data_IF_699696576883
#
_entry.id   IF_699696576883
#
_cell.length_a   1.000
_cell.length_b   1.000
_cell.length_c   1.000
_cell.angle_alpha   90.00
_cell.angle_beta   90.00
_cell.angle_gamma   90.00
#
_symmetry.space_group_name_H-M   'P 1'
#
loop_
_entity.id
_entity.type
_entity.pdbx_description
1 polymer ?
#
# COMPACT_ATOMS: atom_id res chain seq x y z
N UNK A 1 23.89 32.89 14.30
CA UNK A 1 22.98 32.79 13.80
C UNK A 1 22.11 31.96 13.89
N UNK A 2 20.57 31.72 12.84
CA UNK A 2 19.86 30.53 12.37
C UNK A 2 20.48 29.67 11.78
N UNK A 3 20.48 28.34 11.55
CA UNK A 3 20.68 27.34 10.47
C UNK A 3 20.11 27.50 9.71
N UNK A 4 20.33 27.73 8.67
CA UNK A 4 19.38 27.86 7.10
C UNK A 4 19.61 26.38 6.20
N UNK A 5 19.06 25.38 6.01
CA UNK A 5 19.41 24.88 5.04
C UNK A 5 18.81 25.35 3.39
N UNK A 6 20.09 24.68 2.58
CA UNK A 6 19.75 25.62 1.66
C UNK A 6 18.89 24.65 0.62
N UNK A 7 18.95 23.53 1.01
CA UNK A 7 17.62 22.35 0.24
C UNK A 7 16.41 22.20 0.81
N UNK A 8 16.23 23.32 1.50
CA UNK A 8 14.63 22.60 1.74
C UNK A 8 13.83 22.91 1.22
N UNK A 9 13.61 23.17 0.38
CA UNK A 9 12.09 23.65 -0.45
C UNK A 9 12.16 21.49 -1.01
N UNK A 10 14.27 21.27 -1.71
CA UNK A 10 13.97 20.22 -2.23
C UNK A 10 12.99 19.09 -1.61
N UNK A 11 13.85 19.30 0.34
CA UNK A 11 13.45 18.12 0.80
C UNK A 11 11.87 17.95 1.01
N UNK A 12 11.27 19.37 0.94
CA UNK A 12 9.74 19.47 1.22
C UNK A 12 8.94 19.09 0.02
N UNK A 13 9.39 19.16 -0.77
CA UNK A 13 8.80 18.74 -2.33
C UNK A 13 9.31 17.26 -2.23
N UNK A 14 10.46 16.38 -1.63
CA UNK A 14 10.75 14.57 -1.49
C UNK A 14 9.20 14.54 -0.32
N UNK A 15 9.23 15.34 0.62
CA UNK A 15 8.00 14.85 1.62
C UNK A 15 6.58 14.53 0.46
N UNK A 16 6.22 15.74 0.13
CA UNK A 16 5.22 15.63 -0.63
C UNK A 16 4.12 14.45 -1.74
N UNK A 17 5.93 14.11 -2.49
CA UNK A 17 6.04 12.90 -3.49
C UNK A 17 5.96 11.88 -2.34
N UNK A 18 6.54 11.91 -1.61
CA UNK A 18 6.19 10.47 -0.65
C UNK A 18 4.81 10.37 0.06
N UNK A 19 4.13 11.71 0.39
CA UNK A 19 3.11 11.31 1.28
C UNK A 19 2.06 11.14 -0.16
N UNK A 20 1.67 11.77 -1.34
CA UNK A 20 1.03 11.18 -2.84
C UNK A 20 1.64 9.78 -2.83
N UNK A 21 2.47 9.25 -2.75
CA UNK A 21 2.73 7.98 -3.05
C UNK A 21 2.22 6.71 -2.16
N UNK A 22 2.17 7.21 -0.53
CA UNK A 22 1.38 6.76 0.49
C UNK A 22 0.42 6.74 0.09
N UNK A 23 -0.73 7.80 -0.26
CA UNK A 23 -2.28 7.90 -0.54
C UNK A 23 -2.50 7.05 -2.00
N UNK A 24 -1.43 7.51 -2.92
CA UNK A 24 -2.41 5.96 -3.92
C UNK A 24 -1.67 4.43 -3.53
N UNK A 25 -0.42 3.89 -2.72
CA UNK A 25 -0.89 2.65 -2.13
C UNK A 25 -1.96 2.29 -1.71
N UNK A 26 -2.67 3.09 -0.51
CA UNK A 26 -3.67 3.19 0.34
C UNK A 26 -4.51 3.11 -1.07
N UNK A 27 -5.09 4.03 -1.89
CA UNK A 27 -6.12 3.57 -3.15
C UNK A 27 -5.91 2.83 -3.34
N UNK A 28 -4.42 1.92 -4.06
CA UNK A 28 -4.67 0.62 -4.91
C UNK A 28 -4.85 -0.66 -3.76
N UNK A 29 -4.64 -0.44 -2.24
CA UNK A 29 -4.64 -1.71 -1.76
C UNK A 29 -6.60 -1.89 -1.64
N UNK A 30 -7.24 -0.49 -1.28
CA UNK A 30 -8.30 -0.48 -1.22
C UNK A 30 -9.17 -1.18 -2.39
N UNK A 31 -9.27 -0.75 -3.40
CA UNK A 31 -9.07 -1.78 -4.68
C UNK A 31 -8.83 -2.82 -4.31
N UNK A 32 -7.68 -3.64 -4.38
CA UNK A 32 -7.56 -4.56 -4.32
C UNK A 32 -8.80 -5.32 -3.06
N UNK A 33 -8.76 -4.63 -2.00
CA UNK A 33 -9.97 -5.16 -0.85
C UNK A 33 -11.28 -5.56 -1.82
N UNK A 34 -11.46 -4.62 -2.93
CA UNK A 34 -12.56 -4.71 -2.84
C UNK A 34 -12.80 -5.85 -3.65
N UNK A 35 -11.89 -5.95 -4.66
CA UNK A 35 -11.92 -7.01 -5.63
C UNK A 35 -11.94 -8.09 -5.39
N UNK A 36 -10.80 -8.73 -4.05
CA UNK A 36 -11.01 -9.93 -3.02
C UNK A 36 -12.03 -10.64 -2.66
N UNK A 37 -13.30 -8.96 -2.03
CA UNK A 37 -14.47 -9.33 -1.79
C UNK A 37 -15.31 -9.83 -2.57
N UNK A 38 -15.39 -9.30 -3.60
CA UNK A 38 -16.01 -9.60 -4.63
C UNK A 38 -16.21 -10.66 -4.97
N UNK A 39 -14.58 -11.91 -5.57
CA UNK A 39 -14.15 -12.25 -5.46
C UNK A 39 -14.68 -13.45 -4.88
N UNK A 40 -15.06 -13.29 -3.45
CA UNK A 40 -15.49 -14.28 -2.33
C UNK A 40 -16.81 -14.33 -2.20
N UNK A 41 -17.26 -13.02 -3.05
CA UNK A 41 -18.81 -13.61 -3.24
C UNK A 41 -19.28 -14.58 -4.64
N UNK A 42 -18.27 -13.87 -5.24
CA UNK A 42 -18.88 -14.74 -6.46
C UNK A 42 -18.76 -16.47 -5.97
N UNK A 43 -17.64 -16.94 -5.58
CA UNK A 43 -17.26 -18.31 -4.49
C UNK A 43 -18.18 -18.99 -4.35
N UNK A 44 -19.00 -17.92 -2.95
CA UNK A 44 -20.03 -18.62 -2.23
C UNK A 44 -21.28 -18.31 -3.55
N UNK A 45 -21.43 -17.79 -4.48
CA UNK A 45 -22.31 -17.68 -5.28
C UNK A 45 -21.97 -19.30 -6.37
N UNK A 46 -20.81 -19.74 -6.73
CA UNK A 46 -20.83 -20.59 -7.33
C UNK A 46 -20.97 -21.92 -6.42
N UNK A 47 -21.10 -21.65 -4.87
CA UNK A 47 -21.02 -23.20 -3.88
C UNK A 47 -22.42 -23.23 -3.72
N UNK A 48 -23.36 -22.07 -3.87
CA UNK A 48 -24.56 -22.13 -3.69
C UNK A 48 -25.20 -22.85 -5.12
N UNK A 49 -25.55 -22.54 -5.89
CA UNK A 49 -25.50 -23.04 -7.37
C UNK A 49 -25.48 -24.40 -7.78
N UNK A 50 -23.64 -24.88 -7.00
CA UNK A 50 -23.40 -26.45 -7.37
C UNK A 50 -24.52 -27.08 -6.03
N UNK A 51 -24.58 -26.34 -5.00
CA UNK A 51 -25.10 -27.28 -3.62
C UNK A 51 -26.68 -27.34 -4.57
N UNK A 52 -27.20 -26.74 -5.22
CA UNK A 52 -28.86 -26.70 -5.73
C UNK A 52 -28.67 -27.53 -6.74
N UNK A 53 -27.51 -27.27 -7.70
CA UNK A 53 -27.79 -28.26 -8.74
C UNK A 53 -27.33 -29.77 -8.01
N UNK A 54 -26.74 -29.98 -7.45
CA UNK A 54 -26.23 -31.14 -6.28
C UNK A 54 -27.71 -31.85 -5.80
N UNK A 55 -28.42 -31.06 -5.46
CA UNK A 55 -29.89 -31.75 -4.55
C UNK A 55 -30.72 -31.69 -6.08
N UNK A 56 -30.75 -30.64 -7.04
CA UNK A 56 -32.10 -31.55 -7.93
C UNK A 56 -31.68 -32.72 -8.39
N UNK A 57 -30.23 -33.19 -8.69
CA UNK A 57 -29.44 -34.30 -9.32
C UNK A 57 -30.34 -35.80 -8.54
N UNK A 58 -29.90 -35.11 -6.82
CA UNK A 58 -30.17 -36.39 -6.15
C UNK A 58 -31.76 -36.29 -5.58
N UNK A 59 -33.05 -35.77 -5.93
CA UNK A 59 -34.53 -35.81 -5.88
C UNK A 59 -34.48 -36.32 -7.52
N UNK A 60 -34.13 -35.59 -8.36
CA UNK A 60 -34.10 -36.79 -9.80
C UNK A 60 -33.99 -38.17 -9.07
N UNK A 61 -32.93 -38.18 -8.89
CA UNK A 61 -32.33 -39.88 -8.65
C UNK A 61 -33.25 -40.80 -7.74
N UNK A 62 -33.96 -39.92 -6.63
CA UNK A 62 -34.91 -40.74 -5.96
C UNK A 62 -36.35 -40.95 -6.92
N UNK A 63 -36.83 -39.46 -7.73
CA UNK A 63 -38.41 -39.52 -8.47
C UNK A 63 -38.30 -40.48 -9.57
N UNK A 64 -36.84 -40.85 -9.98
CA UNK A 64 -37.10 -41.63 -10.97
C UNK A 64 -37.66 -43.31 -10.76
N UNK A 65 -37.76 -43.55 -9.50
CA UNK A 65 -39.05 -44.72 -9.18
C UNK A 65 -40.08 -44.46 -8.89
N UNK A 66 -40.82 -43.25 -9.42
CA UNK A 66 -42.01 -42.99 -8.78
C UNK A 66 -42.33 -42.16 -9.96
N UNK A 67 -42.98 -42.80 -10.56
CA UNK A 67 -44.32 -41.67 -11.59
C UNK A 67 -44.34 -40.83 -12.13
N UNK A 68 -44.15 -40.13 -13.76
CA UNK A 68 -45.41 -39.63 -14.23
C UNK A 68 -44.77 -38.23 -14.77
N UNK A 69 -43.97 -37.25 -13.87
CA UNK A 69 -43.49 -36.27 -14.63
C UNK A 69 -42.60 -36.58 -15.90
N UNK A 70 -42.98 -35.62 -17.08
CA UNK A 70 -42.35 -36.19 -18.31
C UNK A 70 -41.09 -35.51 -18.00
N UNK A 71 -39.73 -36.97 -18.09
CA UNK A 71 -38.28 -36.66 -17.91
C UNK A 71 -37.78 -35.80 -19.39
N UNK A 72 -38.31 -34.80 -20.19
CA UNK A 72 -38.03 -34.14 -20.87
C UNK A 72 -38.36 -33.11 -20.10
N UNK A 73 -38.85 -32.57 -19.31
CA UNK A 73 -38.97 -31.07 -18.50
C UNK A 73 -38.09 -30.74 -17.25
N UNK A 74 -37.56 -32.50 -16.40
CA UNK A 74 -36.66 -32.19 -15.87
C UNK A 74 -35.11 -32.70 -16.02
N UNK A 75 -35.34 -32.97 -17.27
CA UNK A 75 -33.66 -32.32 -18.36
C UNK A 75 -33.48 -31.01 -18.08
N UNK A 76 -34.59 -30.16 -18.63
CA UNK A 76 -34.19 -28.57 -19.41
C UNK A 76 -33.66 -28.39 -18.00
N UNK A 77 -34.40 -28.43 -17.01
CA UNK A 77 -34.41 -27.57 -15.67
C UNK A 77 -32.71 -27.91 -15.37
N UNK A 78 -32.37 -29.45 -15.37
CA UNK A 78 -31.14 -29.43 -14.79
C UNK A 78 -29.90 -29.29 -15.73
N UNK A 79 -30.03 -28.78 -17.29
CA UNK A 79 -29.20 -28.18 -18.06
C UNK A 79 -29.39 -26.72 -17.77
N UNK A 80 -30.17 -26.47 -17.47
CA UNK A 80 -30.17 -24.76 -16.83
C UNK A 80 -29.48 -24.61 -15.57
N UNK A 81 -29.48 -25.68 -14.45
CA UNK A 81 -28.66 -25.04 -13.28
C UNK A 81 -27.51 -25.95 -13.74
N UNK A 82 -26.72 -26.60 -14.71
CA UNK A 82 -25.79 -26.78 -15.10
C UNK A 82 -24.56 -25.43 -15.46
N UNK A 83 -25.76 -24.93 -16.55
CA UNK A 83 -25.02 -23.60 -17.40
C UNK A 83 -25.20 -22.78 -16.07
N UNK A 84 -25.52 -22.59 -15.29
CA UNK A 84 -25.46 -21.63 -13.96
C UNK A 84 -24.19 -21.51 -13.45
N UNK A 85 -23.90 -23.16 -12.80
CA UNK A 85 -23.05 -23.43 -12.30
C UNK A 85 -21.25 -23.03 -12.93
N UNK A 86 -21.54 -23.17 -14.16
CA UNK A 86 -20.50 -22.84 -15.46
C UNK A 86 -20.30 -21.19 -15.89
N UNK A 87 -21.51 -20.63 -15.54
CA UNK A 87 -21.27 -19.03 -16.06
C UNK A 87 -20.75 -18.46 -14.57
N UNK A 88 -21.59 -19.16 -13.41
CA UNK A 88 -20.86 -18.63 -12.25
C UNK A 88 -19.28 -19.11 -11.79
N UNK A 89 -18.84 -20.33 -12.36
CA UNK A 89 -17.41 -20.60 -12.43
C UNK A 89 -16.49 -19.66 -12.97
N UNK A 90 -17.18 -19.23 -14.51
CA UNK A 90 -16.45 -18.12 -15.19
C UNK A 90 -16.22 -16.66 -15.28
N UNK A 91 -17.24 -16.43 -14.07
CA UNK A 91 -17.26 -15.38 -13.13
C UNK A 91 -15.92 -15.55 -12.56
N UNK A 92 -16.00 -16.30 -11.74
CA UNK A 92 -14.52 -16.29 -10.64
C UNK A 92 -13.52 -16.39 -11.62
N UNK A 93 -13.32 -17.01 -12.90
CA UNK A 93 -12.44 -16.65 -12.98
C UNK A 93 -11.60 -15.33 -13.60
N UNK A 94 -13.14 -14.83 -14.37
CA UNK A 94 -12.91 -13.33 -14.90
C UNK A 94 -12.02 -12.56 -13.24
N UNK A 95 -12.48 -13.04 -12.24
CA UNK A 95 -12.99 -11.90 -11.23
C UNK A 95 -11.00 -11.74 -10.63
N UNK A 96 -10.60 -13.18 -11.05
CA UNK A 96 -9.39 -13.62 -10.46
C UNK A 96 -8.31 -12.91 -10.86
N UNK A 97 -8.48 -12.58 -12.64
CA UNK A 97 -7.82 -11.68 -13.04
C UNK A 97 -7.59 -10.65 -12.57
N UNK A 98 -8.98 -9.77 -12.19
CA UNK A 98 -9.13 -8.04 -11.92
C UNK A 98 -8.12 -8.01 -10.35
N UNK A 99 -8.30 -9.34 -10.02
CA UNK A 99 -7.22 -9.23 -8.54
C UNK A 99 -6.23 -9.37 -8.59
N UNK A 100 -5.40 -10.59 -9.89
CA UNK A 100 -4.07 -10.58 -9.77
C UNK A 100 -3.62 -9.14 -10.69
N UNK A 101 -4.32 -8.11 -11.57
CA UNK A 101 -3.89 -7.11 -11.67
C UNK A 101 -3.95 -6.22 -10.50
N UNK A 102 -4.96 -5.96 -9.70
CA UNK A 102 -4.72 -5.43 -8.95
C UNK A 102 -3.79 -5.21 -7.61
N UNK A 103 -3.58 -7.26 -7.95
CA UNK A 103 -2.43 -6.85 -7.03
C UNK A 103 -0.83 -6.50 -7.06
N UNK A 104 -0.58 -6.79 -8.89
CA UNK A 104 0.40 -6.08 -9.43
C UNK A 104 0.42 -4.21 -9.51
N UNK A 105 -0.49 -3.80 -9.22
CA UNK A 105 -0.67 -2.37 -9.30
C UNK A 105 -0.37 -1.71 -7.74
N UNK A 106 -0.64 -2.67 -6.76
CA UNK A 106 -0.41 -2.58 -5.21
C UNK A 106 1.65 -3.00 -5.45
N UNK A 107 1.75 -3.81 -5.83
CA UNK A 107 3.64 -4.12 -5.71
C UNK A 107 4.31 -2.94 -6.49
N UNK A 108 3.89 -2.12 -8.09
CA UNK A 108 4.18 -1.36 -7.80
C UNK A 108 4.18 -0.16 -7.36
N UNK A 109 2.81 0.37 -6.68
CA UNK A 109 2.87 1.57 -5.75
C UNK A 109 3.81 1.52 -4.67
N UNK A 110 3.83 0.35 -4.02
CA UNK A 110 4.76 -0.12 -3.28
C UNK A 110 6.19 0.01 -3.46
N UNK A 111 6.72 -0.10 -4.59
CA UNK A 111 7.81 0.18 -4.98
C UNK A 111 8.20 1.67 -5.10
N UNK A 112 7.42 1.91 -5.76
CA UNK A 112 7.49 3.50 -5.99
C UNK A 112 7.86 4.54 -4.85
N UNK A 113 6.45 3.95 -3.89
CA UNK A 113 6.61 4.39 -2.10
C UNK A 113 8.49 4.00 -1.75
N UNK A 114 9.07 2.57 -1.59
CA UNK A 114 10.15 2.49 -1.10
C UNK A 114 11.28 3.37 -1.86
N UNK A 115 11.07 3.80 -3.10
CA UNK A 115 11.71 4.96 -4.29
C UNK A 115 11.94 6.16 -3.34
N UNK A 116 10.28 6.82 -3.20
CA UNK A 116 10.61 8.02 -2.62
C UNK A 116 11.06 8.11 -1.31
N UNK A 117 10.96 7.42 -0.03
CA UNK A 117 11.54 6.94 1.21
C UNK A 117 12.85 7.23 1.29
N UNK A 118 13.49 6.01 0.11
CA UNK A 118 14.66 6.80 0.34
C UNK A 118 15.65 7.82 -0.16
N UNK A 119 14.70 8.12 -1.09
CA UNK A 119 15.17 9.98 -1.51
C UNK A 119 15.29 10.76 -0.83
N UNK A 120 13.93 10.83 0.00
CA UNK A 120 14.01 11.47 1.35
C UNK A 120 14.85 11.20 2.49
N UNK A 121 15.49 10.45 2.75
CA UNK A 121 15.78 9.75 4.16
C UNK A 121 17.16 10.23 3.17
N UNK A 122 17.89 10.09 2.56
CA UNK A 122 19.46 10.88 1.89
C UNK A 122 19.28 12.16 2.10
N UNK A 123 17.92 13.44 2.09
CA UNK A 123 18.37 14.68 2.06
C UNK A 123 17.89 15.04 3.60
N UNK A 124 17.42 14.11 4.18
CA UNK A 124 16.97 14.76 5.55
C UNK A 124 18.82 14.03 5.99
N UNK A 125 18.95 12.99 5.97
CA UNK A 125 20.80 12.33 6.71
C UNK A 125 21.62 13.62 6.36
N UNK A 126 21.57 14.05 4.90
CA UNK A 126 22.30 15.32 4.11
C UNK A 126 22.17 16.48 5.00
N UNK A 127 20.68 16.69 5.52
CA UNK A 127 20.76 18.06 6.44
C UNK A 127 20.86 17.72 7.70
N UNK A 128 21.09 16.91 8.32
CA UNK A 128 21.62 16.25 9.60
C UNK A 128 23.01 16.60 10.18
N UNK A 129 23.53 15.83 8.73
CA UNK A 129 25.41 16.69 8.67
C UNK A 129 25.36 18.12 8.80
N UNK A 130 24.60 18.85 7.54
CA UNK A 130 25.11 20.09 7.60
C UNK A 130 24.20 20.41 8.96
N UNK A 131 23.60 20.31 9.75
CA UNK A 131 23.20 21.16 10.63
C UNK A 131 24.48 20.67 12.04
N UNK A 132 24.96 19.71 11.87
CA UNK A 132 25.70 19.32 12.77
C UNK A 132 27.35 20.05 12.84
N UNK A 133 27.53 19.88 11.44
CA UNK A 133 28.84 21.37 10.85
C UNK A 133 28.62 22.47 11.16
N UNK A 134 27.71 23.04 11.24
CA UNK A 134 27.32 23.81 10.99
C UNK A 134 27.08 24.53 13.14
N UNK A 135 27.03 23.89 13.74
CA UNK A 135 26.59 23.70 15.23
C UNK A 135 28.14 23.52 15.84
N UNK A 136 29.14 22.47 15.08
CA UNK A 136 30.13 22.18 15.47
C UNK A 136 31.12 23.84 14.56
N UNK A 137 30.40 24.37 13.92
CA UNK A 137 31.81 25.94 13.78
C UNK A 137 31.49 26.86 14.32
N UNK A 138 29.86 27.09 14.84
CA UNK A 138 29.40 28.18 15.62
C UNK A 138 30.35 27.73 17.32
N UNK A 139 29.75 26.41 17.70
CA UNK A 139 31.09 26.53 18.63
C UNK A 139 32.26 26.38 18.57
N UNK A 140 33.06 26.26 17.81
CA UNK A 140 34.25 26.76 17.40
C UNK A 140 34.80 28.09 17.81
N UNK A 141 34.15 29.00 16.81
CA UNK A 141 33.99 30.53 16.92
C UNK A 141 33.62 30.97 18.72
N UNK A 142 32.78 30.46 19.04
CA UNK A 142 32.60 30.98 20.56
C UNK A 142 33.46 30.84 21.32
N UNK A 143 33.99 29.48 21.29
CA UNK A 143 35.39 29.16 21.86
C UNK A 143 36.95 30.17 21.64
N UNK A 144 36.40 30.49 20.49
CA UNK A 144 38.01 31.55 20.17
C UNK A 144 37.70 33.11 20.89
N UNK A 145 36.13 33.67 20.58
CA UNK A 145 35.65 34.57 21.05
C UNK A 145 35.94 34.87 22.63
N UNK A 146 35.96 33.63 22.95
CA UNK A 146 35.99 33.55 24.59
C UNK A 146 37.48 33.43 24.81
N UNK A 147 38.58 32.92 24.53
CA UNK A 147 40.09 33.12 24.50
C UNK A 147 40.21 34.43 24.02
N UNK A 148 40.11 34.88 22.77
CA UNK A 148 40.22 36.59 22.91
C UNK A 148 40.09 37.39 23.81
N UNK A 149 38.93 37.11 24.68
CA UNK A 149 38.32 37.95 25.99
C UNK A 149 39.31 37.59 26.67
N UNK A 150 39.33 36.58 27.76
CA UNK A 150 40.32 35.46 28.16
C UNK A 150 41.74 36.64 28.58
N UNK A 151 42.17 36.75 26.64
CA UNK A 151 43.45 37.10 26.66
C UNK A 151 43.37 38.48 26.71
N UNK A 152 42.41 39.22 26.27
CA UNK A 152 42.63 40.65 26.73
C UNK A 152 42.44 40.97 28.29
N UNK A 153 41.53 40.12 28.87
CA UNK A 153 40.96 40.66 30.55
C UNK A 153 42.47 40.09 31.10
N UNK A 154 43.39 39.12 30.77
CA UNK A 154 44.88 38.92 31.14
C UNK A 154 45.64 39.76 30.82
N UNK A 155 45.97 40.62 29.78
CA UNK A 155 46.64 41.45 29.13
C UNK A 155 46.60 42.79 30.06
N UNK A 156 44.96 43.30 30.16
CA UNK A 156 44.88 44.29 30.72
C UNK A 156 44.93 44.56 32.91
N UNK A 157 45.05 43.27 33.01
CA UNK A 157 45.43 42.76 34.59
C UNK A 157 46.96 43.23 34.60
N UNK A 158 47.42 42.53 34.02
CA UNK A 158 49.18 42.73 34.16
C UNK A 158 49.58 44.47 33.60
N UNK A 159 49.00 44.83 32.73
CA UNK A 159 49.34 46.39 32.68
C UNK A 159 48.79 47.65 33.75
N UNK A 160 48.31 46.81 34.56
CA UNK A 160 47.80 47.38 35.91
C UNK A 160 48.27 47.04 36.93
N UNK A 161 49.66 46.46 37.17
CA UNK A 161 50.38 45.97 38.08
C UNK A 161 51.70 46.19 37.34
#
# INVERSE_FOLDING_TARGET
MPFVFRLQALLDQRIDLRKQAEDELKARESELSAEQKTLQELEQAVETAAALYRRRRAERSKSGMSLGVPILIQNDSLIGLEMDVQEARSAVLSQQILVDRALELVKKANAVLAFRRLDGEVLEKYRQKAKTRFEQEESYKEELEQDEIGSVIYLNRRART
#
